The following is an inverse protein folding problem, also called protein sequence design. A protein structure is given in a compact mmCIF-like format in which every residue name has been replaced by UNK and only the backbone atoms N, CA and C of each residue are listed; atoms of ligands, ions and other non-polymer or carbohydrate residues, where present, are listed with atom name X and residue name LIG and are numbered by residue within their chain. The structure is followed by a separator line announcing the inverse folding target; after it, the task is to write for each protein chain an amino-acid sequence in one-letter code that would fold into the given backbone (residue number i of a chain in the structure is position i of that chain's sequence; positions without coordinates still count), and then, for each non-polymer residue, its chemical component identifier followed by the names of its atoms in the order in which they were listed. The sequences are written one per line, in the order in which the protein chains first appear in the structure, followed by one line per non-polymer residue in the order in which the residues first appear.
data_IF_202286954274
#
_entry.id   IF_202286954274
#
_cell.length_a   1.000
_cell.length_b   1.000
_cell.length_c   1.000
_cell.angle_alpha   90.00
_cell.angle_beta   90.00
_cell.angle_gamma   90.00
#
_symmetry.space_group_name_H-M   'P 1'
#
loop_
_entity.id
_entity.type
_entity.pdbx_description
1 polymer ?
#
# COMPACT_ATOMS: atom_id res chain seq x y z
N UNK A 1 -2.59 29.49 35.43
CA UNK A 1 -3.21 27.79 35.43
C UNK A 1 -3.10 27.71 34.19
N UNK A 2 -2.38 26.25 34.09
CA UNK A 2 -1.82 25.87 32.73
C UNK A 2 -2.74 25.67 31.14
N UNK A 3 -1.88 26.18 30.11
CA UNK A 3 -3.12 26.00 28.74
C UNK A 3 -2.77 24.36 28.87
N UNK A 4 -3.90 23.58 28.26
CA UNK A 4 -3.63 22.00 27.49
C UNK A 4 -3.99 22.77 25.97
N UNK A 5 -2.93 22.71 24.97
CA UNK A 5 -3.62 22.67 23.87
C UNK A 5 -3.37 21.37 23.35
N UNK A 6 -4.65 20.46 23.10
CA UNK A 6 -4.75 19.24 22.52
C UNK A 6 -3.93 19.90 20.95
N UNK A 7 -2.90 18.66 21.28
CA UNK A 7 -2.11 18.53 19.32
C UNK A 7 -2.55 17.32 19.17
N UNK A 8 -3.63 17.38 17.88
CA UNK A 8 -3.56 16.06 17.49
C UNK A 8 -2.43 15.67 16.68
N UNK A 9 -2.31 14.17 17.48
CA UNK A 9 -0.90 14.08 16.79
C UNK A 9 -1.23 13.26 15.48
N UNK A 10 -0.82 13.92 14.54
CA UNK A 10 -1.39 13.51 12.84
C UNK A 10 -0.12 12.37 12.85
N UNK A 11 -0.47 11.25 13.05
CA UNK A 11 0.38 10.29 12.73
C UNK A 11 -0.31 9.43 11.04
N UNK A 12 -0.27 9.62 10.22
CA UNK A 12 0.14 9.58 8.56
C UNK A 12 0.35 10.50 8.03
N UNK A 13 1.00 9.77 6.59
CA UNK A 13 1.32 10.90 5.49
C UNK A 13 2.57 11.03 4.99
N UNK A 14 3.76 10.47 6.08
CA UNK A 14 5.47 10.60 5.79
C UNK A 14 5.66 9.91 5.01
N UNK A 15 5.52 8.40 4.72
CA UNK A 15 5.79 7.48 3.77
C UNK A 15 4.95 7.42 2.48
N UNK A 16 4.07 8.29 2.44
CA UNK A 16 3.04 8.21 1.52
C UNK A 16 3.62 9.35 0.61
N UNK A 17 4.01 10.45 1.39
CA UNK A 17 4.64 11.57 0.48
C UNK A 17 6.14 11.03 -0.20
N UNK A 18 7.10 10.30 0.39
CA UNK A 18 8.12 9.79 -0.71
C UNK A 18 7.51 9.37 -1.78
N UNK A 19 6.84 7.97 -1.51
CA UNK A 19 6.20 7.36 -2.67
C UNK A 19 5.67 8.31 -3.98
N UNK A 20 4.44 8.85 -3.32
CA UNK A 20 3.84 9.84 -3.97
C UNK A 20 5.12 11.07 -4.77
N UNK A 21 5.74 11.60 -4.33
CA UNK A 21 6.74 12.35 -4.84
C UNK A 21 7.83 11.71 -6.26
N UNK A 22 8.20 10.57 -5.33
CA UNK A 22 8.73 9.77 -6.76
C UNK A 22 8.06 8.97 -8.14
N UNK A 23 6.81 9.01 -7.71
CA UNK A 23 5.62 8.48 -8.86
C UNK A 23 5.65 10.15 -10.23
N UNK A 24 5.60 11.08 -9.22
CA UNK A 24 5.34 12.39 -9.88
C UNK A 24 6.44 13.00 -10.54
N UNK A 25 7.87 12.79 -9.92
CA UNK A 25 9.04 12.97 -10.78
C UNK A 25 9.37 11.77 -12.24
N UNK A 26 8.65 11.05 -11.78
CA UNK A 26 8.95 9.95 -13.27
C UNK A 26 7.71 10.31 -13.95
N UNK A 27 7.20 10.61 -14.08
CA UNK A 27 5.87 11.98 -15.10
C UNK A 27 6.64 12.91 -15.92
N UNK A 28 7.67 13.66 -14.89
CA UNK A 28 7.87 15.06 -15.51
C UNK A 28 9.26 15.08 -16.68
N UNK A 29 10.07 13.93 -17.23
CA UNK A 29 11.08 14.21 -17.40
C UNK A 29 10.29 13.49 -19.30
N UNK A 30 9.87 14.57 -19.99
CA UNK A 30 9.78 14.80 -20.98
C UNK A 30 10.25 16.08 -21.53
N UNK A 31 11.38 16.37 -21.25
CA UNK A 31 12.02 17.17 -22.32
C UNK A 31 13.68 17.15 -21.73
N UNK A 32 14.88 17.20 -22.53
CA UNK A 32 16.03 16.81 -22.05
C UNK A 32 16.93 18.05 -21.45
N UNK A 33 17.97 17.34 -20.88
CA UNK A 33 19.39 18.21 -20.62
C UNK A 33 19.31 18.87 -19.20
N UNK A 34 19.49 17.84 -17.85
CA UNK A 34 20.16 18.47 -16.66
C UNK A 34 21.09 17.61 -16.48
N UNK A 35 22.17 17.72 -16.76
CA UNK A 35 23.93 17.20 -15.95
C UNK A 35 23.45 18.03 -14.56
N UNK A 36 23.11 17.90 -13.26
CA UNK A 36 23.42 18.31 -12.21
C UNK A 36 23.38 17.50 -11.25
N UNK A 37 24.62 16.90 -11.30
CA UNK A 37 25.18 16.35 -9.64
C UNK A 37 24.44 16.09 -8.89
N UNK A 38 23.29 15.32 -8.72
CA UNK A 38 23.07 14.56 -7.59
C UNK A 38 23.11 13.27 -7.82
N UNK A 39 24.08 12.92 -6.24
CA UNK A 39 24.11 11.49 -6.71
C UNK A 39 23.53 10.54 -7.09
N UNK A 40 23.93 9.51 -7.51
CA UNK A 40 23.15 8.42 -7.50
C UNK A 40 22.34 7.36 -6.73
N UNK A 41 21.59 8.25 -6.45
CA UNK A 41 20.04 7.42 -5.37
C UNK A 41 19.85 6.63 -5.90
N UNK A 42 20.06 5.47 -6.32
CA UNK A 42 19.57 4.10 -6.64
C UNK A 42 18.07 3.70 -6.46
N UNK A 43 17.43 3.95 -7.36
CA UNK A 43 16.38 4.01 -7.14
C UNK A 43 15.68 2.40 -6.69
N UNK A 44 15.96 1.92 -5.18
CA UNK A 44 16.31 0.73 -4.81
C UNK A 44 14.90 0.59 -4.10
N UNK A 45 14.31 -0.22 -5.18
CA UNK A 45 12.79 -0.47 -4.99
C UNK A 45 12.67 -1.14 -3.55
N UNK A 46 11.98 -0.70 -2.61
CA UNK A 46 11.74 -1.17 -1.09
C UNK A 46 10.05 -2.04 -1.41
N UNK A 47 10.38 -3.62 -1.11
CA UNK A 47 8.81 -4.09 -1.39
C UNK A 47 8.59 -4.22 0.31
N UNK A 48 9.13 -3.81 1.61
CA UNK A 48 8.44 -4.16 2.83
C UNK A 48 8.03 -2.91 2.95
N UNK A 49 8.00 -1.34 2.29
CA UNK A 49 7.68 -0.21 2.78
C UNK A 49 6.57 -0.66 1.93
N UNK A 50 6.35 -0.64 0.82
CA UNK A 50 5.55 -1.13 -0.15
C UNK A 50 4.42 -1.96 0.75
N UNK A 51 4.87 -3.34 0.79
CA UNK A 51 4.07 -4.35 1.50
C UNK A 51 3.34 -3.30 2.66
N UNK A 52 4.02 -2.79 3.52
CA UNK A 52 3.54 -2.04 4.57
C UNK A 52 2.10 -1.33 4.79
N UNK A 53 2.65 -0.36 3.27
CA UNK A 53 1.61 1.03 2.54
C UNK A 53 -0.11 0.52 2.66
N UNK A 54 0.13 -0.98 1.63
CA UNK A 54 -0.79 -1.54 1.48
C UNK A 54 -1.21 -2.67 2.62
N UNK A 55 -1.05 -2.99 4.06
CA UNK A 55 -1.16 -3.66 4.59
C UNK A 55 -2.23 -2.13 5.66
N UNK A 56 -1.23 -1.50 6.08
CA UNK A 56 -2.08 -0.17 6.70
C UNK A 56 -3.39 0.15 6.00
N UNK A 57 -3.29 0.72 4.56
CA UNK A 57 -4.29 1.42 3.52
C UNK A 57 -5.60 -0.12 3.46
N UNK A 58 -5.63 -1.26 4.04
CA UNK A 58 -6.46 -2.34 3.61
C UNK A 58 -7.06 -1.97 5.09
N UNK A 59 -6.11 -2.30 6.37
CA UNK A 59 -6.48 -2.11 7.73
C UNK A 59 -7.38 -1.15 8.09
N UNK A 60 -7.11 -0.04 7.36
CA UNK A 60 -7.56 0.92 8.05
C UNK A 60 -9.35 1.12 8.24
N UNK A 61 -9.74 1.62 9.21
CA UNK A 61 -11.18 1.31 9.24
C UNK A 61 -11.75 2.31 8.94
N UNK A 62 -11.19 3.22 8.95
CA UNK A 62 -12.01 4.86 8.59
C UNK A 62 -12.15 5.11 6.83
N UNK A 63 -11.29 4.21 6.18
CA UNK A 63 -10.92 4.65 4.54
C UNK A 63 -12.20 3.71 3.83
N UNK A 64 -13.48 4.84 3.23
CA UNK A 64 -14.38 4.16 2.14
C UNK A 64 -13.52 3.50 1.25
N UNK A 65 -14.37 2.32 0.86
CA UNK A 65 -13.85 1.47 -0.19
C UNK A 65 -13.14 2.39 -1.56
N UNK A 66 -13.50 3.70 -1.84
CA UNK A 66 -12.91 4.18 -3.29
C UNK A 66 -11.90 5.24 -2.63
N UNK A 67 -11.22 5.10 -1.28
CA UNK A 67 -10.02 5.53 -0.51
C UNK A 67 -9.08 4.13 -0.41
N UNK A 68 -9.66 3.23 -0.42
CA UNK A 68 -8.56 2.08 0.32
C UNK A 68 -8.47 1.71 -1.08
N UNK A 69 -9.00 1.65 -1.99
CA UNK A 69 -9.06 1.36 -3.98
C UNK A 69 -7.89 2.13 -4.32
N UNK A 70 -8.18 3.67 -4.53
CA UNK A 70 -6.85 4.62 -4.44
C UNK A 70 -5.99 4.07 -3.94
N UNK A 71 -5.73 4.50 -2.63
CA UNK A 71 -4.60 3.42 -1.90
C UNK A 71 -3.42 2.76 -2.89
N UNK A 72 -4.34 1.72 -2.79
CA UNK A 72 -3.90 0.33 -3.31
C UNK A 72 -3.46 0.38 -4.65
N UNK A 73 -3.83 1.10 -6.32
CA UNK A 73 -3.77 0.84 -7.17
C UNK A 73 -2.69 2.03 -7.23
N UNK A 74 -2.34 2.68 -6.35
CA UNK A 74 -1.74 4.04 -6.76
C UNK A 74 -0.02 3.49 -5.89
N UNK A 75 -0.28 3.10 -4.85
CA UNK A 75 0.90 2.49 -4.37
C UNK A 75 1.59 1.05 -5.45
N UNK A 76 0.61 0.39 -6.07
CA UNK A 76 1.08 -0.57 -7.08
C UNK A 76 1.67 0.58 -8.57
N UNK A 77 1.47 1.26 -8.78
CA UNK A 77 1.70 2.15 -9.88
C UNK A 77 3.02 2.25 -9.89
N UNK A 78 3.98 1.65 -11.28
CA UNK A 78 5.01 1.46 -11.52
C UNK A 78 5.54 0.41 -11.06
N UNK A 79 5.10 -1.09 -10.18
CA UNK A 79 5.50 -2.05 -9.77
C UNK A 79 5.29 -2.82 -10.94
N UNK A 80 6.59 -3.39 -10.98
CA UNK A 80 6.51 -4.53 -12.05
C UNK A 80 6.31 -6.26 -11.59
N UNK A 81 5.55 -7.05 -12.85
CA UNK A 81 5.73 -8.06 -12.06
C UNK A 81 6.52 -9.01 -11.18
N UNK A 82 7.89 -8.97 -11.06
CA UNK A 82 8.94 -9.25 -10.77
C UNK A 82 8.73 -8.75 -9.13
N UNK A 83 9.07 -7.40 -9.10
CA UNK A 83 8.99 -6.84 -7.88
C UNK A 83 7.39 -6.35 -7.15
N UNK A 84 6.59 -6.93 -7.84
CA UNK A 84 5.44 -7.81 -6.77
C UNK A 84 5.22 -8.74 -6.05
N UNK A 85 6.20 -9.93 -6.72
CA UNK A 85 6.60 -10.73 -6.10
C UNK A 85 7.55 -10.66 -4.38
N UNK A 86 8.16 -10.19 -4.92
CA UNK A 86 8.73 -9.33 -3.62
C UNK A 86 8.19 -8.43 -2.85
N UNK A 87 7.29 -7.85 -3.01
CA UNK A 87 5.85 -7.35 -2.33
C UNK A 87 4.93 -8.56 -1.64
N UNK A 88 4.70 -9.81 -2.36
CA UNK A 88 3.99 -10.62 -1.28
C UNK A 88 5.02 -11.17 -0.47
N UNK A 89 6.15 -11.18 -0.63
CA UNK A 89 7.19 -11.78 0.19
C UNK A 89 7.31 -11.51 1.41
N UNK A 90 7.13 -9.91 0.95
CA UNK A 90 7.29 -8.99 2.11
C UNK A 90 6.29 -8.96 2.90
N UNK A 91 4.96 -8.66 2.42
CA UNK A 91 4.04 -8.93 3.22
C UNK A 91 3.33 -9.66 4.23
N UNK A 92 4.12 -11.31 3.96
CA UNK A 92 3.85 -12.63 4.23
C UNK A 92 2.27 -12.67 4.70
N UNK A 93 1.98 -13.27 5.61
CA UNK A 93 0.53 -13.63 6.16
C UNK A 93 0.22 -12.99 7.33
N UNK A 94 -0.77 -12.22 7.23
CA UNK A 94 -1.19 -11.34 8.14
C UNK A 94 -2.49 -11.51 8.41
N UNK A 95 -2.76 -11.39 9.97
CA UNK A 95 -4.13 -11.58 10.54
C UNK A 95 -5.25 -10.35 9.88
N UNK A 96 -6.10 -11.57 9.10
CA UNK A 96 -7.06 -10.83 9.04
C UNK A 96 -8.64 -11.30 9.13
N UNK A 97 -9.70 -10.51 9.46
CA UNK A 97 -10.89 -11.28 9.54
C UNK A 97 -12.09 -10.71 8.25
N UNK A 98 -11.78 -12.01 7.36
CA UNK A 98 -12.88 -11.76 6.59
C UNK A 98 -14.30 -11.52 6.48
N UNK A 99 -15.01 -12.41 7.64
CA UNK A 99 -16.45 -11.46 7.81
C UNK A 99 -16.97 -10.23 8.01
N UNK A 100 -15.62 -9.48 8.66
CA UNK A 100 -15.79 -7.64 9.21
C UNK A 100 -14.74 -7.20 8.26
N UNK A 101 -14.00 -7.60 7.41
CA UNK A 101 -13.16 -6.70 6.61
C UNK A 101 -12.18 -6.00 7.56
N UNK A 102 -11.72 -6.68 8.44
CA UNK A 102 -10.84 -5.85 9.26
C UNK A 102 -9.92 -7.05 9.98
N UNK A 103 -9.35 -6.58 10.87
CA UNK A 103 -8.20 -7.16 11.97
C UNK A 103 -8.92 -7.08 13.49
N UNK A 104 -10.06 -6.98 13.48
CA UNK A 104 -10.91 -7.23 14.72
C UNK A 104 -10.94 -8.56 14.90
N UNK A 105 -10.98 -9.15 15.95
CA UNK A 105 -11.42 -10.51 16.13
C UNK A 105 -12.54 -10.75 17.20
N UNK A 106 -13.64 -11.31 17.45
CA UNK A 106 -14.43 -11.68 18.31
C UNK A 106 -13.18 -12.35 19.26
N UNK A 107 -13.97 -12.23 20.77
CA UNK A 107 -12.99 -13.75 21.42
C UNK A 107 -13.29 -14.65 21.64
N UNK A 108 -14.59 -15.08 20.84
CA UNK A 108 -14.54 -17.13 20.35
C UNK A 108 -14.13 -17.00 19.13
N UNK A 109 -13.79 -15.79 18.32
CA UNK A 109 -13.17 -16.33 17.00
C UNK A 109 -11.29 -16.89 16.76
N UNK A 110 -10.85 -17.55 16.51
CA UNK A 110 -9.56 -18.24 16.14
C UNK A 110 -8.95 -16.90 14.76
N UNK A 111 -7.98 -15.90 15.31
CA UNK A 111 -7.56 -15.24 14.40
C UNK A 111 -6.76 -16.30 13.42
N UNK A 112 -7.22 -15.94 12.17
CA UNK A 112 -6.54 -16.47 10.87
C UNK A 112 -5.54 -15.66 9.88
N UNK A 113 -4.52 -15.72 9.70
CA UNK A 113 -3.38 -14.73 8.76
C UNK A 113 -3.75 -15.68 7.83
N UNK A 114 -3.63 -14.66 6.61
CA UNK A 114 -4.31 -14.54 5.05
C UNK A 114 -2.92 -13.54 4.44
N UNK A 115 -2.86 -13.89 3.80
CA UNK A 115 -2.18 -13.91 2.32
C UNK A 115 -2.09 -12.32 1.45
N UNK A 116 -1.22 -11.42 1.31
CA UNK A 116 -1.50 -10.15 0.63
C UNK A 116 -2.85 -10.31 -0.29
N UNK A 117 -2.82 -11.92 -1.55
CA UNK A 117 -4.11 -12.30 -1.82
C UNK A 117 -5.48 -12.09 -1.87
N UNK A 118 -5.62 -12.83 -0.52
CA UNK A 118 -6.68 -12.82 0.13
C UNK A 118 -6.98 -11.46 0.60
N UNK A 119 -6.16 -10.58 1.14
CA UNK A 119 -6.89 -9.18 1.50
C UNK A 119 -7.09 -8.38 0.55
N UNK A 120 -6.02 -8.64 -0.94
CA UNK A 120 -6.71 -7.61 -1.78
C UNK A 120 -8.15 -8.31 -2.77
N UNK A 121 -8.47 -9.60 -2.75
CA UNK A 121 -9.86 -9.80 -2.76
C UNK A 121 -11.05 -9.13 -1.77
N UNK A 122 -10.52 -9.43 -0.93
CA UNK A 122 -11.68 -8.94 0.04
C UNK A 122 -11.38 -7.49 0.21
N UNK A 123 -11.05 -6.47 -0.04
CA UNK A 123 -10.58 -4.86 -0.02
C UNK A 123 -11.12 -4.76 -1.61
N UNK A 124 -11.40 -5.05 -2.24
CA UNK A 124 -11.08 -4.92 -3.69
C UNK A 124 -12.82 -5.15 -4.30
N UNK A 125 -13.31 -4.17 -4.98
CA UNK A 125 -14.33 -4.71 -5.33
C UNK A 125 -13.98 -5.86 -6.72
N UNK A 126 -15.13 -6.80 -7.07
CA UNK A 126 -14.52 -7.82 -8.40
C UNK A 126 -13.74 -7.75 -9.00
N UNK A 127 -14.43 -6.48 -9.77
CA UNK A 127 -13.41 -6.03 -10.98
C UNK A 127 -11.95 -5.57 -10.97
N UNK A 128 -11.87 -4.85 -9.85
CA UNK A 128 -10.89 -3.50 -9.41
C UNK A 128 -10.12 -5.24 -9.15
N UNK A 129 -10.09 -6.44 -8.13
CA UNK A 129 -9.70 -7.61 -8.32
C UNK A 129 -8.93 -8.24 -9.27
N UNK A 130 -10.39 -8.21 -10.64
CA UNK A 130 -9.83 -8.38 -11.88
C UNK A 130 -8.51 -8.00 -12.70
N UNK A 131 -8.91 -6.65 -12.49
CA UNK A 131 -8.06 -5.52 -12.92
C UNK A 131 -6.32 -5.66 -12.95
N UNK A 132 -6.48 -5.73 -11.68
CA UNK A 132 -5.20 -5.93 -10.50
C UNK A 132 -5.20 -7.30 -10.99
N UNK A 133 -5.32 -8.21 -10.87
CA UNK A 133 -5.05 -9.95 -11.22
C UNK A 133 -4.65 -9.76 -13.12
N UNK A 134 -5.01 -9.10 -14.05
CA UNK A 134 -4.78 -8.84 -15.10
C UNK A 134 -3.40 -8.41 -15.26
N UNK A 135 -2.68 -7.34 -14.36
CA UNK A 135 -1.63 -7.08 -14.17
C UNK A 135 -0.39 -7.76 -13.31
N UNK A 136 -0.86 -8.82 -12.83
CA UNK A 136 -0.24 -9.42 -12.08
C UNK A 136 -0.47 -11.62 -11.80
N UNK A 137 -1.02 -11.33 -12.99
CA UNK A 137 -1.57 -13.03 -13.09
C UNK A 137 -0.96 -14.10 -12.55
N UNK A 138 0.24 -13.98 -12.56
CA UNK A 138 1.28 -15.22 -12.30
C UNK A 138 0.81 -15.34 -10.06
N UNK A 139 0.46 -14.21 -9.48
CA UNK A 139 0.26 -14.00 -8.34
C UNK A 139 -0.46 -14.21 -7.70
N UNK A 140 -2.21 -13.36 -8.77
CA UNK A 140 -3.28 -13.27 -8.13
C UNK A 140 -4.53 -14.30 -8.52
#
# INVERSE_FOLDING_TARGET
MDSSKIVPISVGIAGLGILLFSIAQAKKDKNGNVYLNQGTVENNFNAKEIATVLYDAMKEANFTNTEKRKTIFTTLTGVSPAQFSWVIKAFGSRYYNTLTGNTYFALWQTPVRHPLKVWLKEELSDSDYKLLKSNYSKYL
#
